data_IF_566008951948
#
_entry.id   IF_566008951948
#
_cell.length_a   1.000
_cell.length_b   1.000
_cell.length_c   1.000
_cell.angle_alpha   90.00
_cell.angle_beta   90.00
_cell.angle_gamma   90.00
#
_symmetry.space_group_name_H-M   'P 1'
#
loop_
_entity.id
_entity.type
_entity.pdbx_description
1 polymer ?
#
# COMPACT_ATOMS: atom_id res chain seq x y z
N UNK A 1 -21.61 -17.39 -48.53
CA UNK A 1 -22.38 -17.46 -47.52
C UNK A 1 -21.50 -17.27 -46.34
N UNK A 2 -22.06 -16.18 -45.63
CA UNK A 2 -21.04 -15.08 -44.65
C UNK A 2 -21.82 -15.69 -43.33
N UNK A 3 -21.19 -16.34 -42.09
CA UNK A 3 -21.50 -16.52 -41.14
C UNK A 3 -20.67 -15.40 -40.21
N UNK A 4 -21.71 -14.69 -39.67
CA UNK A 4 -21.33 -13.86 -38.57
C UNK A 4 -21.66 -14.68 -37.28
N UNK A 5 -20.50 -14.43 -36.66
CA UNK A 5 -20.82 -14.93 -34.97
C UNK A 5 -21.11 -13.61 -34.28
N UNK A 6 -22.65 -13.81 -33.77
CA UNK A 6 -23.07 -13.43 -32.53
C UNK A 6 -22.36 -13.18 -31.37
N UNK A 7 -21.94 -12.02 -31.02
CA UNK A 7 -21.26 -12.00 -29.78
C UNK A 7 -22.46 -11.72 -28.37
N UNK A 8 -23.03 -12.41 -27.61
CA UNK A 8 -23.66 -12.61 -26.50
C UNK A 8 -23.60 -11.32 -25.71
N UNK A 9 -24.64 -10.55 -26.07
CA UNK A 9 -24.89 -9.68 -25.03
C UNK A 9 -25.70 -10.27 -23.40
N UNK A 10 -24.52 -9.96 -22.73
CA UNK A 10 -25.07 -10.38 -21.35
C UNK A 10 -26.54 -9.43 -21.03
N UNK A 11 -27.64 -10.11 -20.62
CA UNK A 11 -28.83 -9.82 -20.44
C UNK A 11 -29.05 -8.60 -19.06
N UNK A 12 -28.39 -8.35 -18.61
CA UNK A 12 -28.04 -7.31 -17.30
C UNK A 12 -27.59 -5.97 -17.69
N UNK A 13 -28.32 -5.00 -18.38
CA UNK A 13 -27.99 -3.73 -18.22
C UNK A 13 -28.54 -2.94 -16.86
N UNK A 14 -27.34 -3.41 -15.75
CA UNK A 14 -27.56 -2.28 -14.61
C UNK A 14 -28.02 -1.34 -14.54
N UNK A 15 -29.27 -0.35 -14.89
CA UNK A 15 -29.37 1.25 -15.02
C UNK A 15 -28.94 2.00 -13.46
N UNK A 16 -27.57 2.08 -13.75
CA UNK A 16 -27.55 3.57 -12.90
C UNK A 16 -27.57 4.66 -13.01
N UNK A 17 -28.80 4.67 -12.51
CA UNK A 17 -28.75 6.04 -12.63
C UNK A 17 -28.78 7.58 -11.31
N UNK A 18 -27.39 7.50 -11.80
CA UNK A 18 -27.18 8.51 -11.23
C UNK A 18 -26.92 10.49 -11.95
N UNK A 19 -27.85 10.88 -11.22
CA UNK A 19 -27.73 12.87 -11.91
C UNK A 19 -26.35 13.10 -12.34
N UNK A 20 -26.45 13.86 -13.36
CA UNK A 20 -25.19 14.38 -14.13
C UNK A 20 -24.36 15.63 -13.20
N UNK A 21 -24.67 15.61 -12.20
CA UNK A 21 -24.28 16.73 -11.05
C UNK A 21 -22.77 15.91 -10.31
N UNK A 22 -23.46 15.06 -10.19
CA UNK A 22 -21.97 13.89 -9.35
C UNK A 22 -20.87 13.78 -11.05
N UNK A 23 -20.77 13.75 -11.62
CA UNK A 23 -20.11 13.40 -13.26
C UNK A 23 -18.95 14.70 -13.00
N UNK A 24 -19.05 15.54 -12.51
CA UNK A 24 -17.60 16.58 -12.68
C UNK A 24 -17.14 16.52 -11.02
N UNK A 25 -17.24 15.75 -9.61
CA UNK A 25 -16.22 15.66 -8.97
C UNK A 25 -15.80 14.65 -8.37
N UNK A 26 -16.70 13.39 -9.09
CA UNK A 26 -16.37 11.50 -9.15
C UNK A 26 -16.06 11.25 -10.35
N UNK A 27 -14.78 10.69 -10.58
CA UNK A 27 -14.61 10.08 -11.78
C UNK A 27 -14.98 8.83 -11.90
N UNK A 28 -15.20 8.04 -10.89
CA UNK A 28 -15.81 6.52 -10.58
C UNK A 28 -17.47 6.83 -10.72
N UNK A 29 -17.92 7.77 -10.36
CA UNK A 29 -19.40 8.30 -10.05
C UNK A 29 -20.27 6.93 -10.58
N UNK A 30 -20.22 6.66 -11.49
CA UNK A 30 -21.05 5.96 -12.46
C UNK A 30 -21.00 4.17 -11.76
N UNK A 31 -19.93 3.70 -11.19
CA UNK A 31 -19.11 2.35 -10.26
C UNK A 31 -19.29 2.55 -8.97
N UNK A 32 -19.27 3.80 -8.23
CA UNK A 32 -19.35 4.20 -6.91
C UNK A 32 -20.12 3.23 -6.15
N UNK A 33 -21.17 3.23 -6.48
CA UNK A 33 -22.53 2.11 -5.53
C UNK A 33 -22.15 0.92 -5.49
N UNK A 34 -21.21 0.38 -6.59
CA UNK A 34 -21.09 -1.18 -6.73
C UNK A 34 -20.17 -1.40 -5.76
N UNK A 35 -19.06 0.01 -6.05
CA UNK A 35 -17.76 -0.36 -5.31
C UNK A 35 -18.17 -0.31 -3.62
N UNK A 36 -19.32 0.68 -3.14
CA UNK A 36 -19.44 0.75 -1.86
C UNK A 36 -19.93 -0.48 -1.47
N UNK A 37 -20.82 -1.03 -1.79
CA UNK A 37 -21.42 -2.27 -1.94
C UNK A 37 -20.21 -3.11 -1.46
N UNK A 38 -19.53 -3.60 -2.16
CA UNK A 38 -18.29 -4.20 -1.98
C UNK A 38 -17.38 -3.88 -0.78
N UNK A 39 -16.91 -2.83 -0.74
CA UNK A 39 -16.19 -2.51 0.12
C UNK A 39 -17.28 -2.63 1.38
N UNK A 40 -18.03 -2.13 2.43
CA UNK A 40 -19.09 -2.58 2.82
C UNK A 40 -19.23 -4.06 2.99
N UNK A 41 -19.45 -4.98 1.98
CA UNK A 41 -19.61 -6.36 2.42
C UNK A 41 -17.83 -7.09 3.05
N UNK A 42 -16.88 -6.92 2.01
CA UNK A 42 -15.63 -7.17 2.67
C UNK A 42 -15.58 -6.74 3.90
N UNK A 43 -15.82 -5.52 4.66
CA UNK A 43 -15.39 -5.38 5.98
C UNK A 43 -16.34 -5.82 6.66
N UNK A 44 -17.37 -6.38 6.19
CA UNK A 44 -18.77 -6.93 7.56
C UNK A 44 -18.62 -8.40 7.13
N UNK A 45 -18.34 -9.44 6.57
CA UNK A 45 -17.85 -10.59 6.62
C UNK A 45 -16.76 -11.03 7.06
N UNK A 46 -15.38 -10.39 7.09
CA UNK A 46 -14.28 -10.39 7.54
C UNK A 46 -13.53 -9.54 8.41
N UNK A 47 -13.02 -9.85 9.79
CA UNK A 47 -12.05 -9.24 10.33
C UNK A 47 -10.82 -9.58 9.80
N UNK A 48 -9.86 -9.22 9.50
CA UNK A 48 -8.77 -9.46 9.57
C UNK A 48 -7.59 -10.20 10.89
N UNK A 49 -6.72 -11.24 10.64
CA UNK A 49 -5.88 -11.18 11.18
C UNK A 49 -4.59 -9.92 11.81
N UNK A 50 -4.09 -10.16 12.53
CA UNK A 50 -3.01 -8.89 12.84
C UNK A 50 -1.85 -8.43 12.12
N UNK A 51 -2.05 -9.24 11.69
CA UNK A 51 -0.74 -8.80 10.02
C UNK A 51 -1.23 -8.87 8.53
N UNK A 52 -1.38 -7.42 8.04
CA UNK A 52 -1.77 -7.31 6.78
C UNK A 52 -0.64 -6.46 6.10
N UNK A 53 -0.78 -7.24 4.74
CA UNK A 53 0.19 -5.86 3.70
C UNK A 53 -0.44 -4.69 2.95
N UNK A 54 -0.22 -3.55 2.39
CA UNK A 54 -0.75 -2.89 1.61
C UNK A 54 0.15 -2.68 0.27
N UNK A 55 -0.59 -3.03 -0.28
CA UNK A 55 0.37 -2.74 -1.76
C UNK A 55 -0.77 -2.30 -3.06
N UNK A 56 -0.27 -2.27 -4.14
CA UNK A 56 -0.77 -1.63 -5.25
C UNK A 56 -1.28 -3.02 -5.99
N UNK A 57 -2.38 -3.33 -6.49
CA UNK A 57 -3.29 -4.42 -7.48
C UNK A 57 -3.33 -3.49 -8.56
N UNK A 58 -3.40 -4.13 -9.81
CA UNK A 58 -3.98 -4.02 -11.14
C UNK A 58 -5.25 -5.17 -11.49
N UNK A 59 -6.66 -3.90 -11.45
CA UNK A 59 -7.28 -4.87 -12.76
C UNK A 59 -7.29 -4.61 -13.57
N UNK A 60 -6.82 -5.76 -14.67
CA UNK A 60 -7.02 -5.81 -16.06
C UNK A 60 -8.30 -5.02 -16.72
N UNK A 61 -8.02 -4.89 -17.42
CA UNK A 61 -8.89 -3.94 -18.33
C UNK A 61 -8.89 -3.55 -20.07
N UNK A 62 -9.59 -4.39 -20.83
CA UNK A 62 -9.26 -4.51 -22.11
C UNK A 62 -9.81 -3.04 -23.09
N UNK A 63 -11.03 -2.48 -22.43
CA UNK A 63 -11.81 -0.71 -22.91
C UNK A 63 -10.88 0.18 -22.49
N UNK A 64 -11.08 0.92 -23.05
CA UNK A 64 -10.90 2.52 -23.13
C UNK A 64 -11.29 3.56 -21.97
N UNK A 65 -10.36 3.60 -21.32
CA UNK A 65 -10.58 4.58 -19.83
C UNK A 65 -9.58 5.50 -19.94
N UNK A 66 -9.58 6.72 -19.62
CA UNK A 66 -8.20 7.39 -18.99
C UNK A 66 -8.18 7.36 -17.36
N UNK A 67 -8.83 6.51 -16.64
CA UNK A 67 -8.39 6.13 -15.49
C UNK A 67 -7.21 4.66 -15.13
N UNK A 68 -6.93 4.31 -17.17
CA UNK A 68 -5.75 3.12 -16.56
C UNK A 68 -4.57 3.78 -16.64
N UNK A 69 -3.98 2.90 -15.68
CA UNK A 69 -2.57 2.82 -15.65
C UNK A 69 -1.41 1.91 -16.45
N UNK A 70 -0.21 2.66 -16.32
CA UNK A 70 0.72 1.57 -16.45
C UNK A 70 1.61 1.46 -15.88
N UNK A 71 1.51 0.21 -15.22
CA UNK A 71 2.73 -0.56 -14.21
C UNK A 71 3.38 -1.17 -15.08
N UNK A 72 4.91 -0.90 -15.37
CA UNK A 72 5.44 -1.75 -16.18
C UNK A 72 6.21 -3.11 -15.33
N UNK A 73 6.18 -3.01 -13.64
CA UNK A 73 7.00 -3.36 -12.99
C UNK A 73 6.05 -4.88 -12.69
N UNK A 74 4.53 -4.63 -12.93
CA UNK A 74 3.52 -5.95 -12.80
C UNK A 74 3.43 -6.84 -14.23
N UNK A 75 2.97 -7.79 -14.10
CA UNK A 75 2.88 -8.67 -15.07
C UNK A 75 1.70 -8.28 -15.64
N UNK A 76 0.85 -8.37 -15.66
CA UNK A 76 -0.47 -7.25 -16.18
C UNK A 76 0.05 -6.14 -15.95
N UNK A 77 0.68 -5.38 -17.30
CA UNK A 77 0.82 -3.70 -16.88
C UNK A 77 0.36 -2.56 -17.08
N UNK A 78 -1.34 -3.06 -17.87
CA UNK A 78 -2.08 -2.26 -17.64
C UNK A 78 -3.29 -2.17 -17.47
N UNK A 79 -4.39 -1.11 -16.99
CA UNK A 79 -5.25 -1.52 -16.01
C UNK A 79 -5.78 -0.71 -15.13
N UNK A 80 -6.82 -0.73 -14.11
CA UNK A 80 -6.80 0.22 -13.19
C UNK A 80 -6.21 -0.37 -11.97
N UNK A 81 -5.50 0.95 -11.68
CA UNK A 81 -4.74 1.03 -10.30
C UNK A 81 -5.31 0.45 -8.89
N UNK A 82 -5.26 -0.10 -8.13
CA UNK A 82 -6.12 -0.34 -6.86
C UNK A 82 -4.97 -0.66 -5.51
N UNK A 83 -5.47 0.33 -4.66
CA UNK A 83 -4.67 -0.23 -3.76
C UNK A 83 -5.09 -0.78 -2.73
N UNK A 84 -4.69 -1.74 -1.90
CA UNK A 84 -4.85 -2.91 -1.29
C UNK A 84 -4.42 -3.42 0.47
N UNK A 85 -5.17 -3.44 1.16
CA UNK A 85 -5.18 -4.13 2.71
C UNK A 85 -5.18 -5.39 2.58
N UNK A 86 -4.20 -6.33 1.86
CA UNK A 86 -4.25 -8.07 2.36
C UNK A 86 -3.79 -8.35 3.50
N UNK A 87 -4.71 -9.70 4.14
CA UNK A 87 -4.79 -10.63 5.51
C UNK A 87 -3.44 -11.33 5.09
N UNK A 88 -2.47 -11.59 5.82
CA UNK A 88 -1.02 -12.17 5.48
C UNK A 88 -1.66 -13.36 5.43
N UNK A 89 -2.49 -14.87 6.07
CA UNK A 89 -2.97 -15.70 6.34
C UNK A 89 -3.07 -16.46 5.69
N UNK A 90 -4.66 -15.46 4.91
CA UNK A 90 -5.34 -16.10 3.49
C UNK A 90 -5.44 -15.36 2.13
N UNK A 91 -4.57 -14.52 2.59
CA UNK A 91 -4.77 -13.52 1.12
C UNK A 91 -6.13 -12.53 1.08
N UNK A 92 -6.71 -12.44 1.67
CA UNK A 92 -8.14 -11.58 2.00
C UNK A 92 -7.79 -10.53 1.55
N UNK A 93 -8.37 -9.73 0.81
CA UNK A 93 -8.29 -8.28 0.81
C UNK A 93 -9.51 -7.78 1.56
N UNK A 94 -9.55 -6.61 2.23
CA UNK A 94 -9.72 -6.24 3.65
C UNK A 94 -10.55 -4.71 3.20
N UNK A 95 -9.70 -4.38 2.37
CA UNK A 95 -10.31 -2.80 2.22
C UNK A 95 -9.32 -2.22 0.95
N UNK A 96 -10.17 -1.77 -0.10
CA UNK A 96 -9.49 -1.25 -1.22
C UNK A 96 -9.73 0.48 -1.51
N UNK A 97 -9.36 0.89 -2.28
CA UNK A 97 -8.88 1.86 -2.75
C UNK A 97 -8.48 1.81 -4.08
N UNK A 98 -9.40 2.66 -5.58
CA UNK A 98 -9.38 2.58 -6.74
C UNK A 98 -8.28 4.19 -7.29
N UNK A 99 -7.51 4.08 -7.51
CA UNK A 99 -6.72 5.17 -8.27
C UNK A 99 -7.46 6.00 -8.57
N UNK A 100 -8.00 7.26 -9.10
CA UNK A 100 -8.78 8.40 -9.82
C UNK A 100 -7.64 9.40 -10.61
N UNK A 101 -6.61 9.13 -10.26
CA UNK A 101 -5.47 10.58 -10.66
C UNK A 101 -6.70 11.73 -10.85
N UNK A 102 -5.99 12.84 -9.80
CA UNK A 102 -6.27 14.53 -10.30
C UNK A 102 -5.78 14.77 -11.53
N UNK A 103 -6.59 15.89 -12.43
CA UNK A 103 -5.98 16.35 -12.97
C UNK A 103 -5.83 18.18 -13.18
N UNK A 104 -5.55 18.60 -11.68
CA UNK A 104 -5.02 20.03 -11.85
C UNK A 104 -3.52 19.76 -11.20
N UNK A 105 -3.31 18.52 -10.12
CA UNK A 105 -2.25 18.97 -9.02
C UNK A 105 -1.98 17.68 -8.34
N UNK A 106 -0.51 17.08 -8.88
CA UNK A 106 -0.30 15.62 -7.90
C UNK A 106 -0.24 15.93 -6.37
N UNK A 107 -1.04 14.88 -5.64
CA UNK A 107 -1.20 15.35 -4.01
C UNK A 107 -0.16 14.87 -3.46
N UNK A 108 0.26 15.76 -2.93
CA UNK A 108 1.38 15.90 -1.71
C UNK A 108 0.71 14.84 -0.49
N UNK A 109 1.73 13.44 -0.02
CA UNK A 109 1.44 13.18 0.46
C UNK A 109 0.58 11.96 0.62
N UNK A 110 0.35 11.78 -1.14
CA UNK A 110 -1.03 10.77 -1.48
C UNK A 110 -0.58 9.37 -1.10
N UNK A 111 0.36 8.58 -0.68
CA UNK A 111 0.74 7.67 0.02
C UNK A 111 0.39 7.73 1.26
N UNK A 112 0.75 8.70 1.87
CA UNK A 112 0.61 8.29 3.49
C UNK A 112 -1.36 8.29 3.70
N UNK A 113 -2.14 9.17 3.09
CA UNK A 113 -3.50 9.38 3.08
C UNK A 113 -3.62 7.87 2.87
N UNK A 114 -3.35 7.36 2.06
CA UNK A 114 -4.15 5.63 1.02
C UNK A 114 -3.84 4.93 2.31
N UNK A 115 -3.02 4.94 2.84
CA UNK A 115 -2.17 4.04 3.67
C UNK A 115 -3.27 4.18 5.40
N UNK A 116 -3.55 5.33 5.56
CA UNK A 116 -4.09 6.05 6.77
C UNK A 116 -5.95 5.84 6.51
N UNK A 117 -6.21 5.92 5.18
CA UNK A 117 -7.26 5.25 4.81
C UNK A 117 -7.86 3.97 4.67
N UNK A 118 -6.56 3.20 4.61
CA UNK A 118 -6.86 1.31 4.38
C UNK A 118 -6.70 0.76 6.02
N UNK A 119 -6.36 1.53 6.58
CA UNK A 119 -5.83 0.76 7.80
C UNK A 119 -7.02 1.37 9.07
N UNK A 120 -7.73 2.61 8.78
CA UNK A 120 -8.77 3.11 9.44
C UNK A 120 -9.70 2.42 10.46
N UNK A 121 -10.26 1.16 9.85
CA UNK A 121 -10.58 -0.01 10.51
C UNK A 121 -10.02 -0.76 11.47
N UNK A 122 -9.08 -0.85 11.48
CA UNK A 122 -7.96 -1.23 12.43
C UNK A 122 -7.20 -0.63 13.52
N UNK A 123 -7.38 0.30 13.50
CA UNK A 123 -6.84 1.79 14.45
C UNK A 123 -7.31 1.18 16.10
N UNK A 124 -6.51 1.27 17.20
CA UNK A 124 -6.30 0.58 18.02
C UNK A 124 -6.55 -0.97 18.83
N UNK A 125 -6.10 -1.66 17.32
CA UNK A 125 -6.23 -3.13 17.59
C UNK A 125 -4.76 -3.68 17.74
N UNK A 126 -3.48 -3.24 17.45
CA UNK A 126 -2.27 -3.63 17.52
C UNK A 126 -2.05 -4.14 16.42
N UNK A 127 -2.30 -3.93 15.20
CA UNK A 127 -1.91 -4.70 14.17
C UNK A 127 -0.37 -4.59 13.78
N UNK A 128 -0.46 -5.44 12.46
CA UNK A 128 1.32 -5.17 11.98
C UNK A 128 0.90 -4.85 10.62
N UNK A 129 1.61 -3.68 10.44
CA UNK A 129 1.14 -3.39 8.70
C UNK A 129 2.47 -3.00 7.79
N UNK A 130 2.75 -3.91 7.13
CA UNK A 130 3.98 -3.90 5.62
C UNK A 130 3.47 -3.31 4.57
N UNK A 131 4.24 -2.32 4.31
CA UNK A 131 4.20 -1.37 3.31
C UNK A 131 5.92 -1.02 2.41
N UNK A 132 5.60 -1.15 1.35
CA UNK A 132 6.56 -1.06 0.31
C UNK A 132 7.16 0.24 0.06
N UNK A 133 6.26 1.23 -0.73
CA UNK A 133 7.29 2.54 -1.51
C UNK A 133 6.10 3.35 -0.25
N UNK A 134 5.23 2.91 0.38
CA UNK A 134 4.73 4.33 0.98
C UNK A 134 5.41 4.99 2.61
N UNK A 135 6.66 3.70 2.85
CA UNK A 135 7.23 4.24 4.01
C UNK A 135 7.81 5.69 3.67
N UNK A 136 7.00 6.01 5.44
CA UNK A 136 8.10 7.66 5.81
C UNK A 136 8.14 7.30 7.07
N UNK A 137 8.82 8.10 7.65
CA UNK A 137 9.15 7.86 9.12
C UNK A 137 7.91 9.47 9.70
N UNK A 138 7.48 10.08 9.29
CA UNK A 138 5.90 10.38 9.54
C UNK A 138 4.81 9.56 9.48
N UNK A 139 4.61 8.90 8.72
CA UNK A 139 3.87 8.05 8.59
C UNK A 139 3.67 6.93 9.86
N UNK A 140 5.18 6.81 9.58
CA UNK A 140 4.63 5.18 10.79
C UNK A 140 4.54 5.77 12.36
N UNK A 141 5.38 7.00 12.45
CA UNK A 141 4.71 8.04 13.55
C UNK A 141 3.62 7.89 13.50
N UNK A 142 2.61 8.18 12.69
CA UNK A 142 0.99 8.75 12.58
C UNK A 142 0.50 7.24 12.83
N UNK A 143 0.88 6.17 12.35
CA UNK A 143 0.48 4.92 12.50
C UNK A 143 0.58 4.11 13.87
N UNK A 144 1.76 4.35 14.61
CA UNK A 144 1.96 4.18 15.71
C UNK A 144 1.28 5.10 16.78
N UNK A 145 0.97 5.52 16.59
CA UNK A 145 -0.10 7.21 17.44
C UNK A 145 -1.43 6.23 17.73
N UNK A 146 -1.78 5.39 16.93
CA UNK A 146 -3.32 5.11 16.45
C UNK A 146 -3.20 3.38 16.85
N UNK A 147 -2.43 2.92 17.84
CA UNK A 147 -1.94 1.78 17.58
C UNK A 147 -1.84 0.81 17.04
N UNK A 148 -1.34 1.22 15.83
CA UNK A 148 -0.97 -0.24 14.58
C UNK A 148 0.47 -0.02 14.63
N UNK A 149 1.30 -1.26 14.36
CA UNK A 149 2.96 -1.02 13.95
C UNK A 149 2.91 -1.44 12.91
N UNK A 150 4.14 -0.01 12.48
CA UNK A 150 4.42 -0.65 10.51
C UNK A 150 5.76 -0.97 10.51
N UNK A 151 6.22 -1.87 9.34
CA UNK A 151 6.69 -2.17 9.24
C UNK A 151 7.20 -1.79 7.33
N UNK A 152 8.73 -1.52 6.73
CA UNK A 152 8.41 -1.65 5.58
C UNK A 152 9.93 -0.89 5.03
N UNK A 153 10.25 -1.17 3.82
CA UNK A 153 11.52 -0.31 2.79
C UNK A 153 11.05 0.99 3.10
N UNK A 154 12.23 1.37 3.07
CA UNK A 154 12.53 2.79 3.10
C UNK A 154 13.76 3.51 2.48
N UNK A 155 13.10 4.73 1.69
CA UNK A 155 14.36 5.28 0.70
C UNK A 155 15.50 6.13 1.61
N UNK A 156 16.69 6.12 1.34
CA UNK A 156 17.51 6.70 2.17
C UNK A 156 17.53 8.30 2.28
N UNK A 157 16.83 8.27 0.73
CA UNK A 157 16.66 9.88 0.30
C UNK A 157 15.63 10.31 1.13
N UNK A 158 14.42 9.91 2.19
CA UNK A 158 13.66 10.07 3.29
C UNK A 158 14.32 10.93 3.93
N UNK A 159 13.41 12.31 4.37
CA UNK A 159 13.95 13.19 5.63
C UNK A 159 13.85 12.47 6.72
N UNK A 160 14.70 12.57 7.87
CA UNK A 160 14.94 12.10 9.16
C UNK A 160 15.72 10.42 9.07
N UNK A 161 16.59 9.84 7.71
CA UNK A 161 17.55 8.81 7.25
C UNK A 161 18.71 9.02 8.56
N UNK A 162 19.24 8.37 9.14
CA UNK A 162 19.94 8.18 9.96
C UNK A 162 21.24 8.46 8.89
N UNK A 163 22.32 9.27 9.47
CA UNK A 163 23.34 9.59 8.06
C UNK A 163 24.50 8.51 8.67
N UNK A 164 24.43 8.05 9.54
CA UNK A 164 25.32 7.19 9.87
C UNK A 164 24.87 5.72 9.26
N UNK A 165 24.14 5.34 8.59
CA UNK A 165 23.53 3.98 8.02
C UNK A 165 24.22 4.72 6.18
N UNK A 166 24.50 5.50 6.09
CA UNK A 166 24.83 5.97 4.67
C UNK A 166 25.70 5.06 4.14
N UNK A 167 27.23 5.04 5.16
CA UNK A 167 28.31 4.45 4.26
C UNK A 167 27.71 2.96 3.82
N UNK A 168 26.60 2.09 4.83
CA UNK A 168 26.32 0.87 4.49
C UNK A 168 25.85 0.83 3.30
N UNK A 169 24.93 1.77 2.63
CA UNK A 169 24.32 1.68 1.61
C UNK A 169 25.43 1.33 0.23
N UNK A 170 26.55 1.34 0.79
CA UNK A 170 27.33 1.19 -0.90
C UNK A 170 28.25 -0.12 -0.74
N UNK A 171 27.65 -1.06 -0.03
CA UNK A 171 28.24 -2.19 0.21
C UNK A 171 29.14 -2.58 1.14
N UNK A 172 29.42 -1.67 2.04
CA UNK A 172 30.53 -1.70 2.84
C UNK A 172 30.03 -2.98 3.83
N UNK A 173 29.23 -3.60 3.88
CA UNK A 173 29.10 -5.54 4.68
C UNK A 173 30.05 -6.21 3.92
N UNK A 174 30.88 -6.94 5.01
CA UNK A 174 32.22 -8.07 4.22
C UNK A 174 31.31 -9.27 3.94
N UNK A 175 30.00 -9.41 4.19
CA UNK A 175 29.19 -10.61 4.13
C UNK A 175 27.63 -10.46 3.51
N UNK A 176 27.33 -11.24 3.01
CA UNK A 176 25.73 -10.73 2.68
C UNK A 176 25.22 -11.99 3.79
N UNK A 177 24.21 -11.36 4.29
CA UNK A 177 23.07 -11.71 5.63
C UNK A 177 24.04 -10.38 6.53
N UNK A 178 24.67 -9.87 6.36
CA UNK A 178 24.69 -8.76 7.62
C UNK A 178 24.11 -7.56 7.79
N UNK A 179 23.99 -7.40 8.60
CA UNK A 179 23.25 -5.55 9.17
C UNK A 179 23.77 -4.87 10.04
N UNK A 180 22.99 -3.14 9.85
CA UNK A 180 23.07 -2.78 10.91
C UNK A 180 22.10 -2.11 11.20
N UNK A 181 21.83 -1.82 12.44
CA UNK A 181 20.22 -1.40 13.04
C UNK A 181 21.04 -0.19 13.67
N UNK A 182 20.19 1.08 13.71
CA UNK A 182 19.71 1.96 14.50
C UNK A 182 18.31 2.12 14.88
N UNK A 183 18.58 3.01 16.42
CA UNK A 183 17.15 3.61 16.72
C UNK A 183 16.84 4.82 15.81
N UNK A 184 15.58 5.02 15.66
CA UNK A 184 15.44 6.43 14.50
C UNK A 184 15.34 7.62 15.44
N UNK A 185 15.76 8.90 15.03
CA UNK A 185 15.66 10.21 15.88
C UNK A 185 14.41 10.52 16.47
N UNK A 186 13.59 10.11 15.36
CA UNK A 186 12.04 10.50 15.45
C UNK A 186 11.63 10.00 16.95
N UNK A 187 11.90 8.60 16.82
CA UNK A 187 10.92 7.79 17.85
C UNK A 187 11.85 6.66 18.82
N UNK A 188 12.05 6.49 19.65
CA UNK A 188 12.80 5.67 20.44
C UNK A 188 12.51 4.14 20.06
N UNK A 189 11.27 3.93 20.03
CA UNK A 189 10.87 2.65 19.39
C UNK A 189 10.81 2.39 17.97
N UNK A 190 11.54 3.08 17.28
CA UNK A 190 11.66 2.98 15.50
C UNK A 190 13.03 2.49 15.67
N UNK A 191 12.76 1.59 14.43
CA UNK A 191 14.41 1.42 14.61
C UNK A 191 14.45 1.38 12.78
N UNK A 192 15.76 1.82 11.96
CA UNK A 192 15.61 1.53 11.20
C UNK A 192 17.01 0.59 10.79
N UNK A 193 17.39 -0.59 10.35
CA UNK A 193 17.87 -1.49 9.53
C UNK A 193 18.75 -1.44 7.77
N UNK A 194 20.43 -1.62 7.81
CA UNK A 194 20.29 -1.93 6.45
C UNK A 194 20.87 -3.09 6.67
N UNK A 195 20.36 -3.72 5.47
CA UNK A 195 20.59 -5.59 5.45
C UNK A 195 21.29 -5.46 3.62
N UNK A 196 22.49 -6.46 4.03
CA UNK A 196 23.28 -6.66 3.02
C UNK A 196 22.56 -8.01 2.17
N UNK A 197 21.68 -7.43 1.06
CA UNK A 197 21.46 -8.97 0.21
C UNK A 197 22.34 -8.47 -0.93
N UNK A 198 21.82 -8.95 -2.29
CA UNK A 198 22.59 -8.47 -3.98
C UNK A 198 22.73 -7.09 -3.65
N UNK A 199 22.01 -6.81 -3.40
CA UNK A 199 22.08 -5.06 -3.05
C UNK A 199 21.51 -4.51 -1.89
N UNK A 200 22.11 -3.65 -0.97
CA UNK A 200 21.89 -2.92 0.47
C UNK A 200 20.16 -2.76 0.29
N UNK A 201 19.69 -3.11 1.46
CA UNK A 201 18.09 -2.48 1.56
C UNK A 201 17.80 -2.33 3.00
N UNK A 202 16.89 -0.98 2.84
CA UNK A 202 16.48 -0.44 4.67
C UNK A 202 15.40 -0.31 4.82
N UNK A 203 15.49 -1.08 6.09
CA UNK A 203 13.99 -1.59 6.25
C UNK A 203 13.75 -0.39 7.51
N UNK A 204 12.72 -0.13 8.07
CA UNK A 204 12.06 0.61 8.77
C UNK A 204 11.17 -0.17 9.87
N UNK A 205 10.80 -0.32 11.36
CA UNK A 205 9.92 -0.81 11.89
C UNK A 205 9.61 -0.24 13.32
N UNK A 206 8.45 0.27 13.45
CA UNK A 206 8.34 0.46 14.87
C UNK A 206 7.91 -0.22 16.13
N UNK A 207 8.17 -1.36 15.93
CA UNK A 207 8.53 -2.18 16.89
C UNK A 207 9.57 -3.21 17.03
N UNK A 208 10.31 -2.50 17.44
CA UNK A 208 11.68 -3.03 17.20
C UNK A 208 12.43 -2.45 18.38
N UNK A 209 13.39 -3.02 19.15
CA UNK A 209 14.53 -2.18 19.56
C UNK A 209 16.24 -2.42 19.09
N UNK A 210 16.46 -2.04 18.92
CA UNK A 210 17.59 -1.77 18.45
C UNK A 210 19.11 -2.19 19.47
N UNK A 211 18.58 -3.52 20.10
CA UNK A 211 19.53 -3.56 21.25
C UNK A 211 20.41 -4.84 21.26
N UNK A 212 21.96 -5.02 20.94
CA UNK A 212 22.71 -6.27 20.68
C UNK A 212 22.32 -7.23 20.98
N UNK A 213 22.26 -8.61 19.78
CA UNK A 213 22.07 -9.81 20.23
C UNK A 213 22.45 -10.38 21.57
N UNK A 214 23.79 -9.47 21.71
CA UNK A 214 24.34 -10.17 23.27
C UNK A 214 23.87 -10.07 24.35
N UNK A 215 23.06 -8.57 24.40
CA UNK A 215 22.90 -8.31 25.40
C UNK A 215 21.23 -8.67 25.77
N UNK A 216 20.98 -9.30 25.23
CA UNK A 216 19.12 -10.14 25.33
C UNK A 216 19.64 -11.77 25.90
N UNK A 217 19.31 -11.80 27.10
CA UNK A 217 19.77 -12.53 28.06
C UNK A 217 17.93 -13.89 28.15
#
# INVERSE_FOLDING_TARGET
MNGGWATPTLPFRIPFIYSNIYASTDRLYKLRPFLTIVAERFEAVYHPHCQCAIDKAIVPCKGRSSLQQYMPQKSLKRGFKVWVRADSINDYDSQFQVYTRKETSTEKGLGSRVVKDLTATIHHRNHHVYCNNFSSFQLFSDLLSVGIYAYGTIRSSRKHFPSELTPYLKCVFPERGDSMTLPSEIQPNFTVSVWQGTKPVTVTATNCQAIPLDSVT
#
